data_IF_902298362117
#
_entry.id   IF_902298362117
#
_cell.length_a   1.000
_cell.length_b   1.000
_cell.length_c   1.000
_cell.angle_alpha   90.00
_cell.angle_beta   90.00
_cell.angle_gamma   90.00
#
_symmetry.space_group_name_H-M   'P 1'
#
loop_
_entity.id
_entity.type
_entity.pdbx_description
1 polymer ?
#
# COMPACT_ATOMS: atom_id res chain seq x y z
N UNK A 1 -15.71 -3.09 -11.00
CA UNK A 1 -14.64 -2.24 -10.03
C UNK A 1 -15.36 -1.94 -9.41
N UNK A 2 -15.68 -2.01 -7.63
CA UNK A 2 -16.21 -1.29 -6.84
C UNK A 2 -15.32 -0.14 -6.25
N UNK A 3 -15.64 1.28 -7.12
CA UNK A 3 -14.98 2.74 -6.86
C UNK A 3 -15.66 2.45 -5.42
N UNK A 4 -14.86 3.09 -4.18
CA UNK A 4 -15.18 3.67 -2.83
C UNK A 4 -14.91 4.62 -3.97
N UNK A 5 -15.99 5.46 -2.69
CA UNK A 5 -15.89 7.15 -3.03
C UNK A 5 -15.62 7.59 -1.95
N UNK A 6 -14.92 7.20 -0.71
CA UNK A 6 -13.68 7.64 0.35
C UNK A 6 -12.73 6.58 0.64
N UNK A 7 -11.84 6.72 1.08
CA UNK A 7 -10.63 6.08 1.56
C UNK A 7 -11.21 5.06 2.81
N UNK A 8 -11.92 5.76 3.70
CA UNK A 8 -12.55 5.33 4.98
C UNK A 8 -13.68 4.36 4.52
N UNK A 9 -14.40 3.90 3.45
CA UNK A 9 -14.79 3.22 3.09
C UNK A 9 -14.09 1.93 2.16
N UNK A 10 -13.43 2.33 1.33
CA UNK A 10 -12.41 1.36 1.09
C UNK A 10 -11.33 0.16 2.12
N UNK A 11 -11.31 1.24 3.22
CA UNK A 11 -10.77 0.41 4.33
C UNK A 11 -11.67 -0.38 5.46
N UNK A 12 -12.76 -0.14 5.24
CA UNK A 12 -13.82 -0.61 5.79
C UNK A 12 -14.37 -2.18 5.38
N UNK A 13 -14.45 -2.01 3.84
CA UNK A 13 -14.51 -2.91 2.89
C UNK A 13 -13.60 -4.35 2.96
N UNK A 14 -12.35 -3.74 2.72
CA UNK A 14 -11.35 -4.26 3.20
C UNK A 14 -10.83 -4.80 4.57
N UNK A 15 -11.46 -4.11 5.18
CA UNK A 15 -11.35 -5.20 6.96
C UNK A 15 -12.51 -6.52 6.84
N UNK A 16 -13.56 -6.05 6.12
CA UNK A 16 -15.08 -6.87 6.08
C UNK A 16 -13.91 -8.02 5.01
N UNK A 17 -13.06 -7.96 4.38
CA UNK A 17 -12.56 -9.16 3.69
C UNK A 17 -11.62 -9.81 4.52
N UNK A 18 -11.14 -9.11 5.57
CA UNK A 18 -10.07 -10.02 6.34
C UNK A 18 -8.56 -9.28 6.39
N UNK A 19 -8.62 -8.53 5.26
CA UNK A 19 -7.19 -6.89 5.98
C UNK A 19 -7.29 -6.27 7.06
N UNK A 20 -7.27 -6.87 8.45
CA UNK A 20 -7.48 -6.13 9.17
C UNK A 20 -6.42 -5.10 9.92
N UNK A 21 -4.99 -5.48 9.17
CA UNK A 21 -3.82 -5.23 9.64
C UNK A 21 -3.32 -3.71 8.91
N UNK A 22 -3.32 -3.08 9.50
CA UNK A 22 -2.81 -1.78 8.93
C UNK A 22 -1.43 -1.83 8.95
N UNK A 23 -0.36 -1.75 7.73
CA UNK A 23 0.84 -1.73 7.40
C UNK A 23 1.45 0.05 7.09
N UNK A 24 2.79 -0.20 7.78
CA UNK A 24 3.67 1.38 7.29
C UNK A 24 4.38 0.80 6.81
N UNK A 25 4.53 2.03 6.03
CA UNK A 25 5.97 1.77 4.92
C UNK A 25 7.13 2.30 5.76
N UNK A 26 8.03 1.42 6.13
CA UNK A 26 9.22 1.66 6.07
C UNK A 26 10.69 1.95 5.41
N UNK A 27 11.55 2.87 5.49
CA UNK A 27 12.78 2.87 4.62
C UNK A 27 13.21 1.56 3.82
N UNK A 28 13.18 0.92 4.66
CA UNK A 28 13.99 -0.79 4.19
C UNK A 28 12.88 -1.89 4.78
N UNK A 29 11.87 -2.06 5.14
CA UNK A 29 10.35 -2.85 6.13
C UNK A 29 9.07 -2.32 5.98
N UNK A 30 8.62 -3.05 5.97
CA UNK A 30 6.61 -3.12 6.40
C UNK A 30 6.76 -3.25 7.80
N UNK A 31 6.47 -2.26 8.25
CA UNK A 31 6.24 -2.24 9.64
C UNK A 31 4.59 -2.89 9.56
N UNK A 32 4.19 -3.15 11.38
CA UNK A 32 2.82 -3.43 11.40
C UNK A 32 2.66 -3.22 13.27
N UNK A 33 2.06 -2.37 13.46
CA UNK A 33 2.15 -1.85 14.73
C UNK A 33 1.00 -3.24 15.61
N UNK A 34 0.45 -3.37 14.69
CA UNK A 34 -0.71 -4.44 15.34
C UNK A 34 -0.31 -5.40 15.70
N UNK A 35 0.87 -6.31 14.73
CA UNK A 35 1.48 -7.47 15.15
C UNK A 35 2.62 -7.16 15.79
N UNK A 36 3.30 -6.16 15.84
CA UNK A 36 4.62 -5.31 16.29
C UNK A 36 5.72 -6.04 15.86
N UNK A 37 5.44 -6.42 14.65
CA UNK A 37 6.81 -6.88 13.46
C UNK A 37 6.95 -6.36 12.23
N UNK A 38 7.54 -6.25 11.84
CA UNK A 38 8.29 -5.85 10.45
C UNK A 38 8.34 -7.08 9.53
N UNK A 39 8.39 -6.91 8.46
CA UNK A 39 8.04 -7.21 6.89
C UNK A 39 9.06 -6.99 5.95
N UNK A 40 9.89 -7.90 5.48
CA UNK A 40 11.23 -7.78 4.59
C UNK A 40 10.29 -7.23 2.96
N UNK A 41 10.50 -6.44 1.96
CA UNK A 41 10.07 -6.53 1.01
C UNK A 41 9.65 -7.77 0.41
N UNK A 42 10.73 -9.07 0.58
CA UNK A 42 10.39 -10.34 0.22
C UNK A 42 9.56 -11.00 0.67
N UNK A 43 8.86 -10.80 1.93
CA UNK A 43 7.84 -11.77 2.74
C UNK A 43 6.67 -11.06 2.70
N UNK A 44 6.32 -9.66 1.96
CA UNK A 44 5.07 -9.05 1.24
C UNK A 44 4.75 -9.08 -0.23
N UNK A 45 3.65 -9.12 -0.65
CA UNK A 45 3.11 -8.93 -1.73
C UNK A 45 2.08 -8.05 -1.79
N UNK A 46 2.00 -7.04 -2.83
CA UNK A 46 0.79 -5.92 -3.34
C UNK A 46 -0.04 -6.66 -4.02
N UNK A 47 -1.37 -6.96 -3.73
CA UNK A 47 -2.19 -7.60 -4.80
C UNK A 47 -3.01 -6.95 -5.28
N UNK A 48 -3.07 -5.41 -4.64
CA UNK A 48 -3.92 -4.86 -5.59
C UNK A 48 -3.73 -2.80 -4.99
N UNK A 49 -4.29 -2.37 -5.53
CA UNK A 49 -3.82 -0.73 -5.45
C UNK A 49 -5.12 -0.77 -5.51
N UNK A 50 -5.76 0.94 -4.71
CA UNK A 50 -6.65 1.98 -4.95
C UNK A 50 -6.38 3.00 -4.17
N UNK A 51 -6.76 3.98 -5.35
CA UNK A 51 -5.90 5.08 -5.66
C UNK A 51 -7.45 6.22 -5.15
N UNK A 52 -7.07 6.89 -4.17
CA UNK A 52 -7.82 8.08 -3.78
C UNK A 52 -7.34 9.51 -4.02
N UNK A 53 -8.81 10.31 -4.79
CA UNK A 53 -7.97 12.07 -4.53
C UNK A 53 -8.45 12.25 -4.02
N UNK A 54 -8.27 13.04 -2.95
CA UNK A 54 -8.45 13.53 -1.46
C UNK A 54 -9.32 15.01 -2.23
N UNK A 55 -10.32 14.83 -1.11
CA UNK A 55 -11.63 16.10 -1.33
C UNK A 55 -10.71 17.82 -1.73
N UNK A 56 -9.93 17.67 -0.48
CA UNK A 56 -9.32 18.97 -0.19
C UNK A 56 -8.13 19.29 -1.16
N UNK A 57 -7.55 18.75 -1.65
CA UNK A 57 -6.40 19.45 -2.35
C UNK A 57 -5.92 18.09 -3.58
N UNK A 58 -6.09 18.58 -5.13
CA UNK A 58 -5.67 18.03 -6.24
C UNK A 58 -4.07 17.25 -5.98
N UNK A 59 -3.71 17.49 -5.00
CA UNK A 59 -1.96 17.22 -4.60
C UNK A 59 -2.49 16.12 -3.74
N UNK A 60 -3.63 16.00 -2.77
CA UNK A 60 -3.23 14.98 -1.05
C UNK A 60 -4.15 13.75 -2.16
N UNK A 61 -3.45 13.22 -2.80
CA UNK A 61 -3.42 11.76 -3.63
C UNK A 61 -3.14 10.54 -2.10
N UNK A 62 -4.62 9.75 -1.74
CA UNK A 62 -3.63 8.76 -0.78
C UNK A 62 -3.90 7.53 -1.85
N UNK A 63 -3.09 6.69 -1.68
CA UNK A 63 -3.30 5.44 -2.36
C UNK A 63 -2.84 4.27 -1.20
N UNK A 64 -4.00 2.80 -1.45
CA UNK A 64 -4.39 1.74 -0.46
C UNK A 64 -3.67 0.98 -1.11
N UNK A 65 -2.72 0.49 -0.70
CA UNK A 65 -2.36 -0.58 -1.52
C UNK A 65 -3.10 -1.92 -0.44
N UNK A 66 -3.44 -3.08 -1.15
CA UNK A 66 -3.39 -4.26 -0.39
C UNK A 66 -2.19 -5.10 -0.89
N UNK A 67 -2.30 -5.50 0.49
CA UNK A 67 -0.55 -6.28 0.97
C UNK A 67 -1.06 -7.55 1.69
N UNK A 68 -0.26 -8.44 0.96
CA UNK A 68 -0.36 -9.76 1.30
C UNK A 68 0.81 -10.51 2.14
N UNK A 69 0.88 -11.04 2.85
CA UNK A 69 2.27 -11.54 3.51
C UNK A 69 2.41 -13.02 3.26
N UNK A 70 3.85 -13.31 3.13
CA UNK A 70 4.04 -15.16 3.00
C UNK A 70 3.54 -15.92 3.94
N UNK A 71 3.21 -15.40 4.90
CA UNK A 71 2.98 -15.95 6.04
C UNK A 71 1.06 -16.09 6.46
N UNK A 72 0.93 -15.36 5.52
CA UNK A 72 -0.61 -15.54 5.29
C UNK A 72 -1.59 -14.25 6.23
N UNK A 73 -0.79 -12.99 6.64
CA UNK A 73 -1.01 -11.99 7.16
C UNK A 73 -1.84 -10.77 6.22
N UNK A 74 -2.75 -10.18 5.65
CA UNK A 74 -3.47 -9.66 5.10
C UNK A 74 -4.36 -8.15 5.76
N UNK A 75 -3.46 -7.08 5.43
CA UNK A 75 -3.58 -5.93 5.48
C UNK A 75 -3.55 -5.04 4.26
N UNK A 76 -3.41 -3.40 5.05
CA UNK A 76 -3.41 -2.26 4.02
C UNK A 76 -2.63 -1.33 4.11
N UNK A 77 -2.04 -0.97 3.42
CA UNK A 77 -0.78 0.28 3.36
C UNK A 77 -1.52 1.57 3.11
N UNK A 78 -1.76 2.63 3.63
CA UNK A 78 -2.16 3.83 3.21
C UNK A 78 -0.71 4.74 2.94
N UNK A 79 -0.58 4.89 1.48
CA UNK A 79 0.64 6.14 0.84
C UNK A 79 -0.39 7.28 0.47
N UNK A 80 0.64 8.71 1.17
CA UNK A 80 -0.03 9.56 0.87
C UNK A 80 0.68 10.42 -0.19
N UNK A 81 0.56 9.69 -1.21
CA UNK A 81 1.44 9.77 -2.67
C UNK A 81 2.26 11.18 -2.75
N UNK A 82 3.95 11.25 -2.46
CA UNK A 82 4.87 12.49 -2.28
C UNK A 82 5.40 12.23 -1.32
N UNK A 83 5.45 11.91 0.59
CA UNK A 83 6.08 11.99 1.38
C UNK A 83 7.09 10.86 1.63
N UNK A 84 7.08 9.22 1.00
CA UNK A 84 7.86 8.36 1.06
C UNK A 84 8.63 8.14 -0.10
N UNK A 85 8.08 8.23 -1.63
CA UNK A 85 8.56 7.83 -2.45
C UNK A 85 10.38 7.70 -2.32
N UNK A 86 10.72 8.81 -1.91
CA UNK A 86 12.43 9.42 -2.06
C UNK A 86 12.61 9.37 -1.43
N UNK A 87 12.36 8.38 -0.24
CA UNK A 87 13.17 8.19 1.16
C UNK A 87 13.14 6.32 0.95
N UNK A 88 12.87 6.11 0.59
CA UNK A 88 12.12 4.34 -0.19
C UNK A 88 13.77 4.01 -0.53
N UNK A 89 14.11 2.38 0.11
CA UNK A 89 15.26 1.82 -0.35
C UNK A 89 14.44 1.08 -1.81
N UNK A 90 15.80 1.02 -2.51
CA UNK A 90 15.31 0.61 -4.00
C UNK A 90 14.42 -0.82 -4.01
N UNK A 91 14.63 -1.46 -3.21
CA UNK A 91 13.44 -2.97 -2.94
C UNK A 91 12.22 -2.66 -2.52
N UNK A 92 12.02 -1.44 -1.70
CA UNK A 92 10.84 -0.91 -1.44
C UNK A 92 9.93 -0.50 -2.33
N UNK A 93 10.80 0.74 -2.97
CA UNK A 93 10.32 1.03 -4.92
C UNK A 93 9.97 -0.18 -5.62
N UNK A 94 10.78 -0.69 -5.98
CA UNK A 94 10.53 -2.10 -6.62
C UNK A 94 9.11 -2.49 -6.49
N UNK A 95 9.25 -3.16 -4.95
CA UNK A 95 8.04 -3.70 -4.56
C UNK A 95 6.55 -3.04 -5.01
N UNK A 96 6.65 -1.63 -4.86
CA UNK A 96 4.98 -0.75 -5.13
C UNK A 96 5.29 -0.55 -6.64
N UNK A 97 6.42 -0.26 -7.42
CA UNK A 97 6.14 0.01 -8.56
C UNK A 97 6.17 -1.26 -9.84
N UNK A 98 5.61 -2.27 -8.77
CA UNK A 98 5.15 -3.49 -9.92
C UNK A 98 4.06 -3.68 -10.82
N UNK A 99 3.06 -2.44 -10.33
CA UNK A 99 2.00 -1.79 -11.19
C UNK A 99 2.16 -1.06 -12.16
N UNK A 100 3.50 -0.29 -12.22
CA UNK A 100 3.53 0.50 -13.46
C UNK A 100 4.28 -0.79 -14.92
N UNK A 101 3.35 -1.15 -15.70
CA UNK A 101 3.58 -1.60 -16.62
C UNK A 101 4.54 -0.95 -17.29
N UNK A 102 5.95 -1.74 -17.18
CA UNK A 102 7.06 -1.34 -18.15
C UNK A 102 6.67 -1.08 -19.78
N UNK A 103 6.51 0.29 -20.03
CA UNK A 103 6.26 0.76 -21.39
C UNK A 103 7.42 2.06 -21.51
N UNK A 104 8.37 2.08 -22.02
CA UNK A 104 9.00 1.04 -23.19
C UNK A 104 10.60 1.15 -22.59
N UNK A 105 11.54 -0.16 -22.82
CA UNK A 105 12.54 -0.61 -23.76
C UNK A 105 12.78 1.10 -24.57
N UNK A 106 13.89 1.49 -24.66
CA UNK A 106 14.97 1.88 -26.10
C UNK A 106 15.67 3.24 -25.48
#
# INVERSE_FOLDING_TARGET
>A
MKAYDTLSQALEDLKDQGYTYDFNLEEKQLGCEKLNKNFAPKDFKVVGSYRFEGMSNPDDNSVIYVIETASGEKGTLVDAYGTYADSLSLEMAQRLRMDRHPDHIG
#
